data_IF_230419248779
#
_entry.id   IF_230419248779
#
_cell.length_a   1.000
_cell.length_b   1.000
_cell.length_c   1.000
_cell.angle_alpha   90.00
_cell.angle_beta   90.00
_cell.angle_gamma   90.00
#
_symmetry.space_group_name_H-M   'P 1'
#
loop_
_entity.id
_entity.type
_entity.pdbx_description
1 polymer ?
#
# COMPACT_ATOMS: atom_id res chain seq x y z
N UNK A 1 -7.75 -5.31 -34.07
CA UNK A 1 -8.12 -5.88 -32.92
C UNK A 1 -7.43 -7.30 -33.18
N UNK A 2 -6.28 -7.74 -33.05
CA UNK A 2 -5.78 -9.42 -33.05
C UNK A 2 -6.99 -10.02 -33.24
N UNK A 3 -6.25 -11.69 -33.86
CA UNK A 3 -7.62 -12.30 -33.96
C UNK A 3 -6.98 -13.21 -32.53
N UNK A 4 -6.13 -13.13 -32.07
CA UNK A 4 -6.01 -13.54 -30.72
C UNK A 4 -7.09 -13.05 -29.51
N UNK A 5 -7.35 -11.85 -29.68
CA UNK A 5 -8.19 -11.37 -28.86
C UNK A 5 -9.68 -11.00 -28.43
N UNK A 6 -10.12 -11.67 -30.51
CA UNK A 6 -11.57 -12.12 -30.41
C UNK A 6 -11.65 -13.75 -29.76
N UNK A 7 -10.60 -14.66 -29.78
CA UNK A 7 -10.48 -15.94 -29.57
C UNK A 7 -10.72 -15.75 -27.75
N UNK A 8 -9.57 -14.65 -27.24
CA UNK A 8 -9.94 -14.68 -25.43
C UNK A 8 -11.28 -14.51 -25.03
N UNK A 9 -11.84 -13.54 -26.04
CA UNK A 9 -13.02 -12.92 -25.42
C UNK A 9 -14.36 -14.46 -25.20
N UNK A 10 -14.41 -15.14 -26.47
CA UNK A 10 -15.30 -16.42 -26.53
C UNK A 10 -14.92 -17.07 -25.49
N UNK A 11 -13.15 -17.48 -25.58
CA UNK A 11 -12.64 -18.38 -24.52
C UNK A 11 -13.30 -17.94 -22.87
N UNK A 12 -13.23 -16.89 -22.58
CA UNK A 12 -13.83 -16.14 -21.60
C UNK A 12 -15.11 -16.46 -21.22
N UNK A 13 -16.24 -16.02 -22.20
CA UNK A 13 -17.85 -16.38 -22.23
C UNK A 13 -18.05 -18.32 -21.98
N UNK A 14 -16.93 -18.67 -22.85
CA UNK A 14 -17.05 -20.27 -22.48
C UNK A 14 -16.86 -20.69 -20.37
N UNK A 15 -15.89 -19.90 -19.99
CA UNK A 15 -15.84 -20.33 -18.72
C UNK A 15 -17.25 -20.43 -18.09
N UNK A 16 -17.99 -19.66 -18.50
CA UNK A 16 -19.47 -19.50 -17.64
C UNK A 16 -20.09 -21.02 -17.87
N UNK A 17 -20.04 -21.42 -18.84
CA UNK A 17 -20.24 -22.97 -19.09
C UNK A 17 -19.77 -24.15 -18.39
N UNK A 18 -18.44 -23.96 -18.04
CA UNK A 18 -17.71 -24.94 -17.54
C UNK A 18 -17.89 -24.98 -16.19
N UNK A 19 -18.96 -24.39 -15.71
CA UNK A 19 -19.14 -24.53 -14.07
C UNK A 19 -20.28 -25.42 -13.67
N UNK A 20 -20.76 -26.30 -14.57
CA UNK A 20 -21.50 -27.45 -14.22
C UNK A 20 -20.54 -28.77 -14.12
N UNK A 21 -20.70 -29.37 -13.22
CA UNK A 21 -20.28 -30.88 -12.37
C UNK A 21 -20.79 -31.90 -13.55
N UNK A 22 -19.49 -32.79 -14.38
CA UNK A 22 -19.51 -33.45 -15.56
C UNK A 22 -19.95 -33.71 -16.65
N UNK A 23 -19.89 -32.59 -16.97
CA UNK A 23 -19.56 -31.71 -18.79
C UNK A 23 -17.96 -31.55 -18.84
N UNK A 24 -17.57 -32.06 -20.87
CA UNK A 24 -16.34 -31.90 -20.76
C UNK A 24 -16.48 -30.37 -21.16
N UNK A 25 -15.45 -29.43 -20.40
CA UNK A 25 -14.58 -28.69 -20.97
C UNK A 25 -14.72 -27.42 -22.24
N UNK A 26 -15.90 -27.18 -22.55
CA UNK A 26 -16.76 -26.18 -23.30
C UNK A 26 -14.71 -25.01 -23.95
N UNK A 27 -14.63 -24.36 -22.70
CA UNK A 27 -13.36 -23.51 -22.97
C UNK A 27 -11.96 -24.05 -23.35
N UNK A 28 -11.73 -25.75 -22.77
CA UNK A 28 -10.59 -26.05 -23.08
C UNK A 28 -10.67 -26.91 -24.68
N UNK A 29 -11.83 -27.22 -24.52
CA UNK A 29 -12.34 -27.90 -25.99
C UNK A 29 -11.97 -26.77 -27.37
N UNK A 30 -12.44 -25.84 -26.65
CA UNK A 30 -12.44 -24.33 -27.51
C UNK A 30 -10.71 -23.90 -28.09
N UNK A 31 -9.96 -23.91 -26.60
CA UNK A 31 -8.74 -23.17 -27.03
C UNK A 31 -7.88 -24.22 -27.57
N UNK A 32 -7.58 -25.77 -27.61
CA UNK A 32 -7.64 -26.53 -28.02
C UNK A 32 -7.62 -26.35 -29.49
N UNK A 33 -9.12 -26.43 -30.83
CA UNK A 33 -9.39 -26.01 -31.47
C UNK A 33 -9.08 -25.19 -32.01
N UNK A 34 -8.66 -23.75 -31.38
CA UNK A 34 -8.46 -22.85 -31.87
C UNK A 34 -7.15 -22.35 -31.82
N UNK A 35 -6.50 -23.69 -31.24
CA UNK A 35 -4.95 -23.01 -30.79
C UNK A 35 -4.46 -21.89 -30.83
N UNK A 36 -5.20 -21.69 -29.37
CA UNK A 36 -5.13 -20.15 -28.49
C UNK A 36 -3.79 -20.29 -27.64
N UNK A 37 -3.34 -19.13 -27.86
CA UNK A 37 -2.12 -19.07 -26.73
C UNK A 37 -1.73 -19.22 -25.24
N UNK A 38 -1.29 -20.33 -24.92
CA UNK A 38 -1.66 -20.39 -23.59
C UNK A 38 -1.87 -19.17 -22.48
N UNK A 39 -0.70 -18.44 -22.56
CA UNK A 39 -0.34 -17.06 -21.83
C UNK A 39 -2.30 -16.34 -21.74
N UNK A 40 -2.66 -16.13 -22.78
CA UNK A 40 -4.11 -15.90 -23.00
C UNK A 40 -5.24 -16.76 -21.87
N UNK A 41 -5.21 -17.75 -22.42
CA UNK A 41 -6.22 -18.83 -21.40
C UNK A 41 -5.57 -18.33 -19.64
N UNK A 42 -4.48 -18.45 -19.10
CA UNK A 42 -4.16 -18.12 -17.98
C UNK A 42 -4.43 -16.97 -17.42
N UNK A 43 -4.82 -15.79 -18.20
CA UNK A 43 -4.78 -14.49 -18.38
C UNK A 43 -6.35 -14.14 -18.01
N UNK A 44 -7.16 -14.69 -19.22
CA UNK A 44 -8.86 -15.26 -19.25
C UNK A 44 -9.17 -15.70 -17.91
N UNK A 45 -9.20 -16.64 -17.73
CA UNK A 45 -9.05 -17.41 -16.36
C UNK A 45 -8.75 -16.39 -14.91
N UNK A 46 -8.05 -15.65 -14.71
CA UNK A 46 -7.38 -15.39 -13.97
C UNK A 46 -8.44 -13.93 -13.95
N UNK A 47 -8.66 -13.08 -14.98
CA UNK A 47 -10.03 -12.47 -15.06
C UNK A 47 -11.44 -12.90 -15.01
N UNK A 48 -11.48 -14.04 -15.40
CA UNK A 48 -12.84 -14.55 -14.46
C UNK A 48 -13.05 -14.87 -13.41
N UNK A 49 -12.10 -15.12 -12.93
CA UNK A 49 -11.92 -16.09 -11.10
C UNK A 49 -12.45 -14.11 -10.25
N UNK A 50 -11.13 -13.30 -10.83
CA UNK A 50 -11.87 -12.08 -10.73
C UNK A 50 -13.03 -11.33 -10.36
N UNK A 51 -13.71 -11.66 -11.86
CA UNK A 51 -14.76 -10.90 -11.85
C UNK A 51 -15.96 -11.32 -10.51
N UNK A 52 -15.86 -12.81 -10.46
CA UNK A 52 -16.38 -13.64 -9.92
C UNK A 52 -16.24 -13.38 -8.32
N UNK A 53 -14.89 -12.72 -8.06
CA UNK A 53 -14.86 -12.46 -6.40
C UNK A 53 -13.94 -13.54 -6.07
N UNK A 54 -13.54 -14.53 -6.73
CA UNK A 54 -12.61 -15.69 -6.18
C UNK A 54 -11.12 -14.88 -6.07
N UNK A 55 -10.72 -13.65 -5.37
CA UNK A 55 -9.53 -13.42 -5.55
C UNK A 55 -8.31 -14.15 -5.26
N UNK A 56 -7.99 -14.96 -4.35
CA UNK A 56 -7.56 -15.97 -4.23
C UNK A 56 -6.89 -16.94 -5.20
N UNK A 57 -7.95 -17.43 -5.69
CA UNK A 57 -7.86 -18.33 -6.75
C UNK A 57 -7.34 -17.34 -7.77
N UNK A 58 -8.16 -16.18 -8.42
CA UNK A 58 -7.71 -15.23 -9.39
C UNK A 58 -5.92 -14.95 -9.05
N UNK A 59 -5.22 -15.01 -8.12
CA UNK A 59 -4.37 -14.47 -7.67
C UNK A 59 -2.83 -15.63 -8.42
N UNK A 60 -3.58 -16.99 -8.48
CA UNK A 60 -2.99 -17.79 -8.87
C UNK A 60 -2.64 -17.43 -10.44
N UNK A 61 -3.46 -17.05 -11.22
CA UNK A 61 -3.24 -17.36 -12.80
C UNK A 61 -3.18 -15.76 -13.23
N UNK A 62 -2.95 -14.25 -12.50
CA UNK A 62 -2.72 -12.94 -12.79
C UNK A 62 -1.84 -12.95 -12.75
N UNK A 63 -0.62 -13.19 -11.55
CA UNK A 63 0.40 -13.50 -11.23
C UNK A 63 1.58 -14.55 -11.71
N UNK A 64 0.98 -14.78 -12.82
CA UNK A 64 1.83 -16.02 -13.55
C UNK A 64 2.68 -15.34 -14.65
N UNK A 65 4.06 -16.14 -14.51
CA UNK A 65 5.27 -15.01 -15.11
C UNK A 65 5.18 -14.88 -17.13
N UNK A 66 4.44 -15.71 -17.32
CA UNK A 66 4.42 -15.61 -18.98
C UNK A 66 3.82 -14.49 -19.33
N UNK A 67 2.54 -13.64 -17.93
CA UNK A 67 1.65 -12.44 -18.20
C UNK A 67 2.59 -10.97 -18.55
N UNK A 68 2.09 -10.54 -19.31
CA UNK A 68 2.68 -9.08 -19.48
C UNK A 68 2.07 -8.15 -18.40
N UNK A 69 2.48 -7.39 -17.83
CA UNK A 69 1.58 -6.42 -16.52
C UNK A 69 1.08 -5.67 -17.04
N UNK A 70 0.25 -5.63 -18.16
CA UNK A 70 -0.56 -4.44 -18.54
C UNK A 70 -1.82 -3.70 -18.20
N UNK A 71 -2.42 -4.61 -17.70
CA UNK A 71 -3.54 -4.53 -16.84
C UNK A 71 -3.36 -4.28 -15.48
N UNK A 72 -1.67 -4.53 -14.76
CA UNK A 72 -1.10 -4.44 -13.53
C UNK A 72 -2.05 -3.58 -12.55
N UNK A 73 -2.63 -2.40 -12.93
CA UNK A 73 -2.99 -1.05 -12.24
C UNK A 73 -4.47 -1.50 -11.69
N UNK A 74 -5.42 -2.02 -12.85
CA UNK A 74 -6.95 -2.34 -12.58
C UNK A 74 -6.93 -3.46 -11.89
N UNK A 75 -5.98 -4.57 -11.59
CA UNK A 75 -5.99 -5.93 -10.79
C UNK A 75 -5.56 -5.12 -9.08
N UNK A 76 -4.74 -4.62 -9.20
CA UNK A 76 -4.22 -4.02 -8.20
C UNK A 76 -5.33 -2.95 -6.77
N UNK A 77 -6.19 -2.14 -8.20
CA UNK A 77 -6.89 -1.33 -8.00
C UNK A 77 -8.33 -2.44 -6.97
N UNK A 78 -8.68 -3.57 -7.75
CA UNK A 78 -9.84 -4.71 -7.97
C UNK A 78 -9.52 -4.90 -6.28
N UNK A 79 -8.12 -5.87 -6.07
CA UNK A 79 -7.51 -6.30 -4.75
C UNK A 79 -7.96 -5.29 -3.71
N UNK A 80 -7.15 -4.28 -3.89
CA UNK A 80 -6.71 -3.45 -2.81
C UNK A 80 -8.75 -2.81 -2.49
N UNK A 81 -9.70 -2.30 -3.12
CA UNK A 81 -10.64 -2.25 -3.28
C UNK A 81 -12.22 -3.51 -2.27
N UNK A 82 -11.31 -4.61 -2.77
CA UNK A 82 -11.91 -5.69 -2.53
C UNK A 82 -11.54 -6.25 -0.86
N UNK A 83 -10.56 -5.54 -0.59
CA UNK A 83 -9.94 -6.36 0.76
C UNK A 83 -10.58 -6.10 2.16
N UNK A 84 -11.08 -7.23 2.80
CA UNK A 84 -11.75 -7.51 3.62
C UNK A 84 -11.20 -6.83 5.03
N UNK A 85 -11.77 -5.96 5.79
CA UNK A 85 -11.24 -5.57 7.12
C UNK A 85 -9.72 -5.07 7.58
N UNK A 86 -9.37 -4.69 6.19
CA UNK A 86 -7.99 -3.69 5.77
C UNK A 86 -6.99 -5.37 5.37
N UNK A 87 -7.70 -6.47 5.36
CA UNK A 87 -6.20 -7.27 5.18
C UNK A 87 -6.14 -7.43 3.60
N UNK A 88 -4.99 -6.85 2.96
CA UNK A 88 -4.09 -6.40 2.24
C UNK A 88 -3.45 -7.59 1.62
N UNK A 89 -3.11 -8.21 2.16
CA UNK A 89 -2.16 -9.34 1.45
C UNK A 89 -2.18 -10.20 0.38
N UNK A 90 -3.57 -10.41 -0.38
CA UNK A 90 -3.75 -10.93 -2.05
C UNK A 90 -2.90 -9.62 -2.97
N UNK A 91 -2.99 -8.08 -2.26
CA UNK A 91 -3.11 -7.29 -3.31
C UNK A 91 -1.15 -7.03 -3.32
N UNK A 92 -0.75 -6.86 -1.74
CA UNK A 92 0.45 -6.84 -1.65
C UNK A 92 1.44 -8.04 -2.09
N UNK A 93 0.79 -9.59 -2.17
CA UNK A 93 1.52 -10.50 -2.60
C UNK A 93 1.79 -10.28 -4.07
N UNK A 94 0.89 -9.96 -4.87
CA UNK A 94 0.89 -9.60 -6.60
C UNK A 94 1.32 -8.51 -6.26
N UNK A 95 1.55 -7.38 -6.07
CA UNK A 95 2.78 -6.40 -5.80
C UNK A 95 4.29 -7.11 -5.98
N UNK A 96 4.47 -8.00 -4.93
CA UNK A 96 5.79 -8.06 -4.55
C UNK A 96 6.18 -8.95 -5.44
N UNK A 97 5.39 -10.24 -6.17
CA UNK A 97 5.43 -11.36 -6.73
C UNK A 97 5.47 -10.76 -8.29
N UNK A 98 4.60 -9.66 -8.66
CA UNK A 98 4.56 -9.36 -10.47
C UNK A 98 5.94 -8.05 -10.59
N UNK A 99 6.08 -7.43 -9.78
CA UNK A 99 6.74 -6.11 -9.39
C UNK A 99 6.46 -5.13 -10.45
N UNK A 100 4.77 -4.78 -11.13
CA UNK A 100 4.43 -4.20 -12.13
C UNK A 100 4.87 -2.75 -12.33
N UNK A 101 5.36 -1.92 -13.50
CA UNK A 101 5.27 -0.39 -13.41
C UNK A 101 3.83 0.03 -13.59
N UNK A 102 3.51 0.56 -12.05
CA UNK A 102 2.20 1.04 -12.33
C UNK A 102 2.22 2.45 -13.10
N UNK A 103 1.01 2.70 -13.95
CA UNK A 103 0.78 3.90 -14.49
C UNK A 103 -0.17 4.57 -14.47
N UNK A 104 -1.17 4.66 -13.42
CA UNK A 104 -2.29 5.60 -13.06
C UNK A 104 -1.47 6.07 -11.45
N UNK A 105 -1.61 7.20 -11.07
CA UNK A 105 -1.96 7.81 -9.43
C UNK A 105 -2.42 6.86 -8.57
N UNK A 106 -3.66 6.23 -9.52
CA UNK A 106 -4.71 6.09 -8.21
C UNK A 106 -4.45 4.48 -8.12
N UNK A 107 -3.58 3.80 -9.04
CA UNK A 107 -3.23 2.38 -8.18
C UNK A 107 -1.84 2.38 -7.13
N UNK A 108 -0.83 3.74 -8.23
CA UNK A 108 -0.12 3.74 -6.41
C UNK A 108 -0.61 3.91 -5.35
N UNK A 109 -1.53 5.01 -5.59
CA UNK A 109 -1.88 5.79 -4.00
C UNK A 109 -2.55 4.86 -3.55
N UNK A 110 -3.31 3.81 -3.52
CA UNK A 110 -3.92 2.67 -3.45
C UNK A 110 -3.26 1.45 -2.61
N UNK A 111 -2.43 1.05 -3.53
CA UNK A 111 -0.85 0.01 -2.74
C UNK A 111 -0.40 0.71 -1.94
N UNK A 112 -0.01 2.18 -2.15
CA UNK A 112 0.95 2.64 -1.33
C UNK A 112 -0.14 2.51 0.10
N UNK A 113 -1.11 2.89 0.09
CA UNK A 113 -1.48 3.29 1.24
C UNK A 113 -2.48 1.69 2.18
N UNK A 114 -1.85 0.59 1.41
CA UNK A 114 -1.77 -0.78 2.00
C UNK A 114 -0.79 -1.17 2.40
N UNK A 115 0.24 -0.72 1.63
CA UNK A 115 1.99 -1.40 2.20
C UNK A 115 1.83 0.30 3.70
N UNK A 116 1.14 1.24 3.89
CA UNK A 116 1.07 1.93 4.95
C UNK A 116 0.97 1.90 6.35
N UNK A 117 -0.23 0.56 5.67
CA UNK A 117 -1.10 -0.16 6.90
C UNK A 117 -0.58 -1.05 7.46
N UNK A 118 0.07 -2.57 6.58
CA UNK A 118 0.63 -3.47 6.86
C UNK A 118 2.24 -3.18 7.32
N UNK A 119 3.18 -2.74 6.75
CA UNK A 119 4.49 -2.50 7.23
C UNK A 119 5.01 -0.47 6.71
N UNK A 120 4.39 0.48 7.92
CA UNK A 120 5.79 1.07 7.96
C UNK A 120 6.84 1.38 6.99
N UNK A 121 7.67 0.73 7.68
CA UNK A 121 9.05 0.62 7.06
C UNK A 121 9.50 0.52 5.70
N UNK A 122 8.56 -0.32 5.15
CA UNK A 122 8.65 -0.89 3.83
C UNK A 122 8.15 0.03 2.95
N UNK A 123 6.74 0.89 3.39
CA UNK A 123 6.09 2.10 2.86
C UNK A 123 6.86 2.96 2.68
N UNK A 124 7.90 3.54 3.86
CA UNK A 124 8.90 4.24 3.82
C UNK A 124 10.20 4.70 2.95
N UNK A 125 10.96 3.26 2.87
CA UNK A 125 11.64 2.77 1.81
C UNK A 125 11.00 2.70 0.35
N UNK A 126 9.92 2.58 0.07
CA UNK A 126 9.38 2.61 -1.27
C UNK A 126 9.03 3.82 -1.83
N UNK A 127 8.71 4.74 -1.10
CA UNK A 127 8.70 6.27 -1.23
C UNK A 127 10.01 6.70 -1.79
N UNK A 128 10.99 6.54 -1.11
CA UNK A 128 12.46 6.67 -1.29
C UNK A 128 12.55 6.69 -2.73
N UNK A 129 12.28 5.59 -3.39
CA UNK A 129 12.48 4.60 -4.84
C UNK A 129 11.99 6.21 -5.83
N UNK A 130 11.16 7.01 -5.86
CA UNK A 130 10.35 7.80 -6.60
C UNK A 130 11.51 9.62 -6.35
N UNK A 131 11.07 9.98 -7.02
CA UNK A 131 11.45 11.67 -7.55
C UNK A 131 10.77 12.24 -6.11
N UNK A 132 11.72 13.18 -6.02
CA UNK A 132 11.18 14.15 -4.40
C UNK A 132 9.62 14.56 -4.61
N UNK A 133 9.34 15.04 -5.31
CA UNK A 133 7.61 15.45 -5.82
C UNK A 133 7.01 14.42 -5.35
N UNK A 134 6.72 13.07 -5.80
CA UNK A 134 6.07 11.86 -5.73
C UNK A 134 6.52 11.28 -4.51
N UNK A 135 7.85 11.34 -4.23
CA UNK A 135 8.44 10.91 -2.59
C UNK A 135 7.69 11.54 -1.78
N UNK A 136 7.64 13.27 -1.74
CA UNK A 136 6.75 13.79 -0.36
C UNK A 136 5.68 13.38 -0.81
N UNK A 137 4.56 13.32 -1.91
CA UNK A 137 3.03 13.20 -1.81
C UNK A 137 3.00 11.68 -1.58
N UNK A 138 3.68 10.63 -1.15
CA UNK A 138 3.62 9.38 -1.09
C UNK A 138 4.04 9.23 1.04
N UNK A 139 5.12 9.98 0.92
CA UNK A 139 5.63 10.53 2.69
C UNK A 139 4.26 11.33 3.45
N UNK A 140 3.87 11.96 2.81
CA UNK A 140 2.33 12.40 3.51
C UNK A 140 1.39 11.92 3.85
N UNK A 141 1.17 10.75 1.80
CA UNK A 141 0.30 9.73 2.66
C UNK A 141 0.98 8.72 3.71
N UNK A 142 1.97 7.87 3.75
CA UNK A 142 2.52 7.49 4.94
C UNK A 142 1.77 7.78 6.28
N UNK A 143 2.14 8.89 6.45
CA UNK A 143 1.73 9.89 7.74
C UNK A 143 0.24 9.73 8.16
N UNK A 144 -0.37 9.96 7.24
CA UNK A 144 -2.05 10.12 6.84
C UNK A 144 -2.95 8.50 7.51
N UNK A 145 -2.63 7.70 6.61
CA UNK A 145 -2.67 6.48 7.07
C UNK A 145 -1.90 5.65 8.14
N UNK A 146 -0.90 5.99 8.64
CA UNK A 146 -0.57 5.36 10.10
C UNK A 146 -0.90 6.31 10.76
N UNK A 147 -1.62 7.24 10.95
CA UNK A 147 -1.79 8.11 12.22
C UNK A 147 -3.67 8.27 12.20
N UNK A 148 -4.12 7.88 10.90
CA UNK A 148 -5.72 8.25 10.72
C UNK A 148 -6.42 7.29 10.80
N UNK A 149 -6.00 5.80 10.60
CA UNK A 149 -6.50 4.60 10.90
C UNK A 149 -6.02 3.83 12.42
N UNK A 150 -6.96 3.22 12.42
CA UNK A 150 -6.55 2.43 13.48
C UNK A 150 -5.24 1.31 13.57
N UNK A 151 -4.45 1.58 12.57
CA UNK A 151 -2.96 0.87 12.74
C UNK A 151 -2.29 0.76 13.75
N UNK A 152 -2.30 -0.71 13.79
CA UNK A 152 -0.79 -1.12 14.93
C UNK A 152 0.59 -0.36 14.99
N UNK A 153 0.49 0.29 14.07
CA UNK A 153 2.16 0.70 13.87
C UNK A 153 2.12 2.13 14.02
N UNK A 154 0.92 2.69 14.54
CA UNK A 154 0.96 4.52 14.84
C UNK A 154 2.33 4.59 15.66
N UNK A 155 3.06 3.88 16.57
CA UNK A 155 3.88 4.18 17.28
C UNK A 155 5.24 4.33 16.77
N UNK A 156 5.19 3.31 15.63
CA UNK A 156 6.53 3.11 14.66
C UNK A 156 6.77 4.29 14.11
N UNK A 157 6.19 4.67 13.80
CA UNK A 157 6.04 6.38 12.71
C UNK A 157 7.17 6.88 13.35
N UNK A 158 7.02 7.62 14.76
CA UNK A 158 7.83 8.32 15.31
C UNK A 158 9.40 7.98 15.50
N UNK A 159 9.69 6.29 15.70
CA UNK A 159 10.97 5.79 15.27
C UNK A 159 11.81 5.63 14.24
N UNK A 160 11.11 5.75 13.26
CA UNK A 160 11.45 5.52 11.59
C UNK A 160 13.18 6.45 11.40
N UNK A 161 13.99 5.79 10.66
CA UNK A 161 14.50 6.93 10.67
C UNK A 161 14.55 7.52 9.41
N UNK A 162 14.51 8.77 9.45
CA UNK A 162 14.01 9.80 8.80
C UNK A 162 15.51 10.42 8.18
N UNK A 163 15.86 11.13 6.83
CA UNK A 163 16.60 12.09 6.67
C UNK A 163 15.80 13.47 7.04
N UNK A 164 17.30 14.30 6.46
CA UNK A 164 16.66 15.86 7.03
C UNK A 164 15.27 16.73 5.96
N UNK A 165 14.95 16.07 5.07
CA UNK A 165 14.25 16.72 4.16
C UNK A 165 12.71 15.91 4.77
N UNK A 166 12.86 14.30 4.76
CA UNK A 166 11.33 13.75 5.19
C UNK A 166 11.06 14.40 6.58
N UNK A 167 12.02 14.32 7.92
CA UNK A 167 12.09 15.44 9.12
C UNK A 167 11.09 16.84 9.16
N UNK A 168 11.90 17.62 7.71
CA UNK A 168 10.70 18.60 6.96
C UNK A 168 9.57 18.53 6.97
N UNK A 169 9.74 17.45 6.09
CA UNK A 169 7.73 17.06 5.53
C UNK A 169 6.59 16.97 6.42
N UNK A 170 7.96 15.89 7.26
CA UNK A 170 6.86 15.22 9.18
C UNK A 170 6.45 16.25 9.69
N UNK A 171 7.06 17.76 10.24
CA UNK A 171 7.21 18.78 10.87
C UNK A 171 5.80 19.40 10.17
N UNK A 172 6.23 20.00 9.37
CA UNK A 172 5.64 20.89 8.12
C UNK A 172 4.17 19.74 8.45
N UNK A 173 3.97 18.38 7.76
CA UNK A 173 2.31 18.29 7.67
C UNK A 173 2.05 18.00 9.12
N UNK A 174 2.50 17.63 10.33
CA UNK A 174 1.63 17.65 11.31
C UNK A 174 1.85 19.09 12.21
N UNK A 175 2.08 19.90 11.89
CA UNK A 175 2.02 21.66 12.51
C UNK A 175 1.02 22.21 11.62
N UNK A 176 1.06 23.01 10.06
CA UNK A 176 0.48 23.79 9.50
C UNK A 176 0.00 23.22 8.41
N UNK A 177 0.37 21.95 8.06
CA UNK A 177 -0.72 21.19 6.78
C UNK A 177 -1.77 20.13 7.42
N UNK A 178 -2.33 19.69 6.26
CA UNK A 178 -3.45 18.51 6.60
C UNK A 178 -3.31 17.33 7.73
N UNK A 179 -2.28 17.12 8.04
CA UNK A 179 -2.08 16.15 8.97
C UNK A 179 -2.16 16.89 10.65
N UNK A 180 -2.59 18.06 10.53
CA UNK A 180 -2.60 19.04 12.43
C UNK A 180 -3.77 18.70 12.54
N UNK A 181 -4.86 18.26 12.31
CA UNK A 181 -5.84 17.86 12.81
C UNK A 181 -5.62 16.04 13.37
N UNK A 182 -4.66 15.44 12.95
CA UNK A 182 -5.13 14.10 12.97
C UNK A 182 -4.96 14.16 15.17
N UNK A 183 -5.31 12.93 15.31
CA UNK A 183 -5.66 12.96 16.67
C UNK A 183 -4.41 12.78 17.78
N UNK A 184 -3.52 12.22 17.02
CA UNK A 184 -2.39 12.23 17.68
C UNK A 184 -0.94 12.65 17.58
N UNK A 185 -1.58 13.97 16.25
CA UNK A 185 0.12 14.55 15.40
C UNK A 185 0.69 15.16 16.77
N UNK A 186 0.38 16.24 17.48
CA UNK A 186 1.25 16.73 18.53
C UNK A 186 2.13 16.25 19.41
N UNK A 187 1.46 14.18 20.13
CA UNK A 187 1.90 13.48 20.77
C UNK A 187 2.79 13.05 19.45
N UNK A 188 2.95 12.73 18.16
CA UNK A 188 3.91 12.05 17.40
C UNK A 188 5.03 13.19 17.11
N UNK A 189 4.62 14.08 17.05
CA UNK A 189 5.85 15.26 17.33
C UNK A 189 6.93 15.41 18.05
N UNK A 190 5.60 15.63 19.02
CA UNK A 190 7.25 14.81 20.57
C UNK A 190 7.79 14.03 20.89
N UNK A 191 6.82 12.94 20.69
CA UNK A 191 8.38 11.58 20.48
C UNK A 191 8.93 11.47 19.33
N UNK A 192 9.02 12.32 18.37
CA UNK A 192 10.26 12.30 17.19
C UNK A 192 11.28 13.13 18.01
N UNK A 193 10.72 14.09 18.72
CA UNK A 193 12.03 14.83 18.91
C UNK A 193 13.18 14.68 20.44
N UNK A 194 11.73 13.49 20.97
CA UNK A 194 12.64 12.65 22.03
C UNK A 194 13.65 11.83 21.15
N UNK A 195 12.90 11.30 20.49
CA UNK A 195 13.62 10.00 19.97
C UNK A 195 14.93 10.29 19.28
N UNK A 196 14.58 11.53 18.35
CA UNK A 196 15.97 12.42 17.44
C UNK A 196 16.91 13.13 18.67
N UNK A 197 16.95 13.05 19.86
CA UNK A 197 17.78 13.69 21.10
C UNK A 197 17.66 15.69 20.88
N UNK A 198 16.31 15.87 20.32
CA UNK A 198 16.56 17.17 20.25
C UNK A 198 15.41 17.55 21.14
N UNK A 199 15.89 17.62 22.21
CA UNK A 199 15.80 17.83 23.77
C UNK A 199 15.64 19.44 23.42
N UNK A 200 16.43 20.46 23.06
CA UNK A 200 16.19 21.71 23.46
C UNK A 200 15.35 22.25 22.57
N UNK A 201 14.52 21.97 21.20
CA UNK A 201 13.37 22.04 20.86
C UNK A 201 12.19 21.72 22.06
N UNK A 202 12.54 21.05 22.63
CA UNK A 202 11.56 20.50 24.06
C UNK A 202 10.92 21.25 24.93
N UNK A 203 12.19 22.38 25.42
CA UNK A 203 12.19 23.08 26.30
C UNK A 203 10.91 23.61 26.91
N UNK A 204 10.55 24.59 25.73
CA UNK A 204 9.03 25.68 25.92
C UNK A 204 8.20 25.13 25.45
N UNK A 205 8.21 23.88 24.62
CA UNK A 205 6.45 23.08 24.71
C UNK A 205 5.95 22.67 25.90
N UNK A 206 4.91 22.83 25.98
CA UNK A 206 3.99 22.52 27.05
C UNK A 206 2.88 21.47 26.36
N UNK A 207 2.58 20.30 27.05
CA UNK A 207 1.45 19.06 26.67
C UNK A 207 0.99 19.23 27.98
N UNK A 208 -0.71 19.00 27.77
CA UNK A 208 -1.52 18.65 28.72
C UNK A 208 -1.95 17.15 28.53
N UNK A 209 -0.68 16.08 27.29
CA UNK A 209 -0.98 14.80 27.23
C UNK A 209 -0.52 14.19 28.15
N UNK A 210 -0.44 12.65 28.00
CA UNK A 210 0.45 11.37 28.76
C UNK A 210 1.79 11.88 28.81
N UNK A 211 2.19 12.45 28.25
CA UNK A 211 3.91 12.83 27.80
C UNK A 211 4.27 13.94 28.45
N UNK A 212 3.52 14.09 29.40
CA UNK A 212 3.49 15.85 30.23
C UNK A 212 4.55 15.64 31.37
N UNK A 213 4.67 14.28 32.40
CA UNK A 213 5.52 13.79 32.96
C UNK A 213 6.77 13.68 32.26
N UNK A 214 6.76 13.31 31.80
CA UNK A 214 8.02 12.45 30.63
C UNK A 214 8.71 14.36 30.17
N UNK A 215 8.30 14.99 29.36
CA UNK A 215 8.87 16.47 29.60
C UNK A 215 9.07 17.12 30.70
N UNK A 216 8.45 17.12 31.66
CA UNK A 216 9.25 17.58 33.08
C UNK A 216 10.31 16.70 33.68
N UNK A 217 10.17 15.81 33.29
CA UNK A 217 11.50 14.83 33.53
C UNK A 217 12.43 15.26 32.96
N UNK A 218 12.79 15.27 31.69
CA UNK A 218 13.57 16.07 30.42
C UNK A 218 14.03 17.05 30.82
N UNK A 219 13.08 18.60 30.96
CA UNK A 219 13.71 19.76 31.45
C UNK A 219 14.43 19.72 32.54
N UNK A 220 14.03 18.67 33.60
CA UNK A 220 15.01 18.85 34.62
C UNK A 220 16.48 18.07 34.44
N UNK A 221 16.25 17.02 34.21
CA UNK A 221 17.81 16.81 33.38
C UNK A 221 18.81 17.77 32.66
N UNK A 222 17.68 18.39 31.22
CA UNK A 222 18.96 19.33 30.91
C UNK A 222 19.17 20.40 31.83
N UNK A 223 17.98 20.79 32.84
CA UNK A 223 18.66 22.06 33.39
C UNK A 223 20.23 21.67 34.88
N UNK A 224 19.80 20.77 34.97
CA UNK A 224 21.05 20.05 36.07
C UNK A 224 22.51 19.82 35.17
N UNK A 225 22.36 20.07 34.26
CA UNK A 225 23.83 19.88 33.31
C UNK A 225 23.98 21.26 32.88
N UNK A 226 23.57 22.26 33.29
CA UNK A 226 24.13 23.52 32.91
C UNK A 226 24.53 24.71 34.43
N UNK A 227 24.78 23.45 35.69
CA UNK A 227 25.67 24.24 37.06
C UNK A 227 26.47 22.96 36.79
#
# INVERSE_FOLDING_TARGET
MSMHHKLSLIYYVLLDFDTVEGQASLSETFASASSMPQKYEIFMKGLWYMDGLEFSTALEYVAHPSLVSDFADDIIIALVQNASDGDYDLALSYFHTVQPVLKTSKALELIFGAMAQTNVTEALLYSRTHPDHTREQLFRQLIAETLGNKSEQEGELAFLPFDSIEEAWFEEYLSTGDGRNLKKAKDTILVRKIASDRFGEIRTQRTSSQWGPVLEGIKSGIEGQLE
#
